data_IF_684958911629
#
_entry.id   IF_684958911629
#
_cell.length_a   1.000
_cell.length_b   1.000
_cell.length_c   1.000
_cell.angle_alpha   90.00
_cell.angle_beta   90.00
_cell.angle_gamma   90.00
#
_symmetry.space_group_name_H-M   'P 1'
#
loop_
_entity.id
_entity.type
_entity.pdbx_description
1 polymer ?
#
# COMPACT_ATOMS: atom_id res chain seq x y z
N UNK A 1 5.95 -14.84 -6.86
CA UNK A 1 5.79 -14.90 -5.50
C UNK A 1 5.13 -16.73 -4.87
N UNK A 2 5.62 -16.83 -3.99
CA UNK A 2 4.66 -18.15 -3.38
C UNK A 2 5.21 -17.82 -1.41
N UNK A 3 3.93 -18.43 -1.07
CA UNK A 3 3.91 -18.22 0.22
C UNK A 3 4.99 -19.08 1.23
N UNK A 4 5.31 -18.50 2.33
CA UNK A 4 6.48 -19.50 3.02
C UNK A 4 5.86 -20.35 3.95
N UNK A 5 4.41 -20.70 4.29
CA UNK A 5 3.41 -21.22 5.42
C UNK A 5 2.29 -21.28 4.82
N UNK A 6 1.36 -22.41 5.42
CA UNK A 6 -0.03 -22.08 4.93
C UNK A 6 -0.90 -20.71 5.30
N UNK A 7 -1.64 -20.37 4.66
CA UNK A 7 -2.49 -19.41 4.51
C UNK A 7 -3.01 -19.27 6.04
N UNK A 8 -3.38 -20.16 7.02
CA UNK A 8 -4.07 -20.23 7.96
C UNK A 8 -2.64 -19.49 8.54
N UNK A 9 -1.86 -20.47 8.82
CA UNK A 9 -0.61 -20.24 9.89
C UNK A 9 -0.47 -18.69 9.64
N UNK A 10 -0.41 -17.97 8.69
CA UNK A 10 -0.38 -16.42 8.44
C UNK A 10 -1.21 -16.08 8.68
N UNK A 11 -2.72 -16.69 8.47
CA UNK A 11 -3.62 -15.66 9.55
C UNK A 11 -3.45 -15.44 11.03
N UNK A 12 -3.62 -16.86 11.43
CA UNK A 12 -3.51 -17.15 12.92
C UNK A 12 -2.38 -16.41 13.45
N UNK A 13 -1.14 -16.56 12.60
CA UNK A 13 -0.01 -15.95 13.57
C UNK A 13 0.59 -14.27 13.00
N UNK A 14 -0.10 -14.25 12.13
CA UNK A 14 0.04 -12.93 11.72
C UNK A 14 -0.67 -11.32 11.96
N UNK A 15 -1.87 -11.88 11.95
CA UNK A 15 -2.61 -11.31 12.59
C UNK A 15 -2.61 -10.73 13.95
N UNK A 16 -2.65 -11.31 15.24
CA UNK A 16 -2.17 -10.56 16.53
C UNK A 16 -1.05 -9.78 16.15
N UNK A 17 -0.32 -9.66 15.76
CA UNK A 17 0.81 -9.08 15.75
C UNK A 17 1.02 -7.78 15.00
N UNK A 18 0.11 -7.24 14.29
CA UNK A 18 -0.26 -6.40 13.98
C UNK A 18 -1.57 -5.17 14.64
N UNK A 19 -0.78 -3.98 15.10
CA UNK A 19 -1.86 -3.36 15.92
C UNK A 19 -2.57 -2.71 14.73
N UNK A 20 -3.71 -2.56 14.92
CA UNK A 20 -4.74 -2.42 14.01
C UNK A 20 -5.07 -0.66 14.38
N UNK A 21 -4.97 -0.23 15.14
CA UNK A 21 -5.52 1.28 15.85
C UNK A 21 -4.33 2.54 14.87
N UNK A 22 -3.43 2.13 14.48
CA UNK A 22 -2.14 2.47 13.36
C UNK A 22 -3.12 2.50 12.28
N UNK A 23 -3.70 2.32 11.96
CA UNK A 23 -4.66 2.35 10.95
C UNK A 23 -5.84 3.71 10.56
N UNK A 24 -6.35 3.70 12.48
CA UNK A 24 -7.49 4.51 12.32
C UNK A 24 -7.61 6.08 11.61
N UNK A 25 -6.53 6.69 11.59
CA UNK A 25 -6.71 8.35 11.32
C UNK A 25 -6.43 7.64 9.29
N UNK A 26 -5.09 7.44 8.89
CA UNK A 26 -5.20 7.14 7.45
C UNK A 26 -6.47 6.60 6.73
N UNK A 27 -7.41 5.21 7.68
CA UNK A 27 -8.53 5.19 7.14
C UNK A 27 -9.85 5.68 6.68
N UNK A 28 -9.84 6.46 7.91
CA UNK A 28 -10.69 7.65 8.00
C UNK A 28 -10.48 8.86 6.88
N UNK A 29 -8.76 9.18 6.89
CA UNK A 29 -8.36 10.20 5.59
C UNK A 29 -8.54 9.78 4.24
N UNK A 30 -8.56 8.02 4.04
CA UNK A 30 -9.00 7.33 2.69
C UNK A 30 -10.08 7.48 2.19
N UNK A 31 -11.34 7.37 3.36
CA UNK A 31 -12.24 7.34 2.78
C UNK A 31 -13.03 9.47 2.70
N UNK A 32 -12.15 10.24 3.51
CA UNK A 32 -12.71 12.02 3.21
C UNK A 32 -12.13 11.91 1.63
N UNK A 33 -10.86 11.59 1.32
CA UNK A 33 -10.24 11.74 -0.17
C UNK A 33 -10.95 10.92 -0.98
N UNK A 34 -11.75 9.65 -1.10
CA UNK A 34 -12.51 9.04 -1.79
C UNK A 34 -13.24 10.13 -2.23
N UNK A 35 -14.21 10.45 -1.50
CA UNK A 35 -15.24 11.71 -1.67
C UNK A 35 -15.12 12.71 -2.05
N UNK A 36 -14.07 13.07 -1.78
CA UNK A 36 -13.56 14.60 -2.55
C UNK A 36 -12.90 14.22 -4.06
N UNK A 37 -12.51 13.22 -3.84
CA UNK A 37 -11.45 12.94 -5.20
C UNK A 37 -10.13 13.37 -5.37
N UNK A 38 -9.33 13.78 -4.60
CA UNK A 38 -8.05 14.27 -4.43
C UNK A 38 -7.93 13.97 -3.51
N UNK A 39 -6.02 14.39 -2.97
CA UNK A 39 -5.69 14.72 -1.77
C UNK A 39 -4.58 15.80 -2.35
N UNK A 40 -4.68 16.80 -1.20
CA UNK A 40 -3.57 17.85 -0.93
C UNK A 40 -2.27 17.30 0.31
N UNK A 41 -1.62 18.45 0.00
CA UNK A 41 0.02 17.95 0.41
C UNK A 41 0.37 17.50 1.56
N UNK A 42 -0.62 18.25 2.65
CA UNK A 42 -1.24 17.93 4.05
C UNK A 42 -1.64 16.06 4.46
N UNK A 43 -2.51 16.17 3.52
CA UNK A 43 -3.16 15.00 3.37
C UNK A 43 -2.32 13.82 2.79
N UNK A 44 -1.41 13.87 1.85
CA UNK A 44 -0.18 12.91 1.82
C UNK A 44 0.77 12.85 2.18
N UNK A 45 1.06 13.96 2.65
CA UNK A 45 1.67 13.50 4.03
C UNK A 45 1.63 12.76 5.03
N UNK A 46 0.10 12.88 5.57
CA UNK A 46 0.14 11.86 6.26
C UNK A 46 -0.28 10.11 5.83
N UNK A 47 0.01 10.24 4.81
CA UNK A 47 0.31 8.76 4.30
C UNK A 47 1.38 8.51 4.14
N UNK A 48 2.40 9.21 3.81
CA UNK A 48 3.55 9.14 3.60
C UNK A 48 4.32 8.93 5.03
N UNK A 49 3.74 9.42 6.08
CA UNK A 49 4.20 9.54 7.64
C UNK A 49 3.96 8.35 8.19
N UNK A 50 2.51 7.85 8.10
CA UNK A 50 2.45 6.71 8.21
C UNK A 50 3.14 4.78 7.70
N UNK A 51 3.53 5.54 6.79
CA UNK A 51 4.59 4.08 5.73
C UNK A 51 5.82 4.33 5.78
N UNK A 52 5.82 6.31 5.93
CA UNK A 52 7.63 6.19 6.00
C UNK A 52 7.87 7.58 6.31
N UNK A 53 8.34 8.05 7.72
CA UNK A 53 7.86 9.57 8.60
C UNK A 53 9.55 9.74 7.65
N UNK A 54 10.61 8.75 7.35
CA UNK A 54 11.71 10.07 6.37
C UNK A 54 12.17 10.53 5.54
N UNK A 55 10.97 10.37 4.83
CA UNK A 55 10.44 10.85 3.60
C UNK A 55 9.81 12.39 3.30
N UNK A 56 9.05 12.64 4.45
CA UNK A 56 8.34 14.08 4.97
C UNK A 56 8.69 15.61 4.87
N UNK A 57 10.02 15.21 4.07
CA UNK A 57 10.65 16.55 3.73
C UNK A 57 10.71 16.59 2.28
N UNK A 58 10.77 15.59 1.55
CA UNK A 58 10.45 14.97 -0.06
C UNK A 58 9.64 15.52 0.01
N UNK A 59 7.78 15.28 0.49
CA UNK A 59 6.62 15.06 0.37
C UNK A 59 6.28 16.79 0.05
N UNK A 60 6.61 17.26 1.32
CA UNK A 60 6.64 19.03 1.12
C UNK A 60 7.52 19.77 0.40
N UNK A 61 8.24 18.72 -0.41
CA UNK A 61 8.72 19.87 -1.64
C UNK A 61 8.00 19.61 -2.70
N UNK A 62 6.67 19.30 -2.67
CA UNK A 62 5.99 19.33 -4.28
C UNK A 62 5.59 20.42 -4.07
N UNK A 63 4.47 20.72 -5.27
CA UNK A 63 3.77 22.01 -5.19
C UNK A 63 2.13 21.29 -4.82
N UNK A 64 1.50 22.35 -3.77
CA UNK A 64 0.31 21.54 -3.36
C UNK A 64 -0.89 21.34 -4.73
N UNK A 65 -0.63 21.88 -5.89
CA UNK A 65 -1.59 22.07 -7.03
C UNK A 65 -1.14 20.86 -8.23
N UNK A 66 0.02 20.45 -7.83
CA UNK A 66 0.72 18.96 -8.77
C UNK A 66 0.08 18.18 -8.03
N UNK A 67 0.01 17.79 -6.64
CA UNK A 67 -0.75 17.03 -5.80
C UNK A 67 -2.05 16.65 -5.82
N UNK A 68 -2.62 17.51 -5.97
CA UNK A 68 -4.28 17.68 -6.27
C UNK A 68 -4.60 17.25 -7.60
N UNK A 69 -3.92 17.65 -8.82
CA UNK A 69 -4.37 17.27 -9.69
C UNK A 69 -3.48 15.74 -10.22
N UNK A 70 -2.28 15.06 -9.97
CA UNK A 70 -2.28 14.16 -9.72
C UNK A 70 -2.99 12.75 -9.21
N UNK A 71 -3.46 13.25 -8.03
CA UNK A 71 -4.18 12.34 -7.42
C UNK A 71 -5.76 12.32 -7.71
N UNK A 72 -5.63 13.12 -8.42
CA UNK A 72 -7.31 13.45 -8.94
C UNK A 72 -7.52 13.07 -10.27
N UNK A 73 -6.63 12.59 -11.26
CA UNK A 73 -6.13 12.11 -12.03
C UNK A 73 -6.08 10.36 -11.98
N UNK A 74 -5.58 9.84 -10.59
CA UNK A 74 -4.82 8.65 -10.44
C UNK A 74 -6.57 8.18 -9.69
N UNK A 75 -7.25 8.81 -9.34
CA UNK A 75 -8.38 8.66 -8.34
C UNK A 75 -9.73 8.11 -9.41
N UNK A 76 -9.94 8.68 -10.53
CA UNK A 76 -10.25 9.03 -11.69
C UNK A 76 -9.97 7.88 -12.84
N UNK A 77 -8.76 7.21 -13.31
CA UNK A 77 -8.29 6.55 -13.90
C UNK A 77 -8.83 5.22 -13.62
N UNK A 78 -8.89 4.13 -14.91
CA UNK A 78 -8.78 3.05 -14.82
C UNK A 78 -7.92 2.09 -15.42
N UNK A 79 -7.31 2.90 -15.41
CA UNK A 79 -5.58 2.81 -15.62
C UNK A 79 -4.63 2.04 -14.34
N UNK A 80 -4.47 0.56 -14.35
CA UNK A 80 -3.53 0.35 -13.04
C UNK A 80 -2.21 1.32 -13.41
N UNK A 81 -1.32 1.14 -14.79
CA UNK A 81 -0.55 1.64 -14.75
C UNK A 81 0.01 2.84 -14.72
N UNK A 82 -1.64 3.76 -14.58
CA UNK A 82 -1.51 5.53 -14.41
C UNK A 82 -1.42 5.24 -13.01
N UNK A 83 -2.26 4.78 -12.20
CA UNK A 83 -2.70 4.68 -10.94
C UNK A 83 -1.26 4.91 -10.02
N UNK A 84 -0.14 3.72 -10.40
CA UNK A 84 0.97 3.70 -9.74
C UNK A 84 2.17 4.92 -10.55
N UNK A 85 1.96 4.72 -11.88
CA UNK A 85 2.66 5.65 -12.46
C UNK A 85 2.91 7.22 -12.14
N UNK A 86 1.42 7.27 -12.17
CA UNK A 86 1.60 8.55 -11.86
C UNK A 86 1.94 9.29 -10.41
N UNK A 87 1.98 8.43 -9.36
CA UNK A 87 1.52 8.68 -7.98
C UNK A 87 3.67 8.78 -8.01
N UNK A 88 4.28 7.87 -8.62
CA UNK A 88 5.79 7.91 -8.62
C UNK A 88 6.17 9.03 -9.04
N UNK A 89 5.87 10.35 -9.83
CA UNK A 89 6.25 11.37 -9.97
C UNK A 89 6.43 12.62 -9.21
N UNK A 90 5.07 12.00 -8.09
CA UNK A 90 5.62 13.26 -6.77
C UNK A 90 6.67 13.18 -5.98
N UNK A 91 7.56 13.95 -6.11
CA UNK A 91 8.82 13.99 -4.58
C UNK A 91 8.76 12.74 -3.60
N UNK A 92 9.54 11.98 -2.88
CA UNK A 92 9.55 11.62 -2.17
C UNK A 92 8.37 10.11 -1.66
N UNK A 93 7.21 10.27 -3.19
CA UNK A 93 6.85 9.07 -3.58
C UNK A 93 7.51 7.93 -4.19
N UNK A 94 7.35 6.71 -3.18
CA UNK A 94 8.04 5.60 -3.99
C UNK A 94 6.34 4.47 -3.59
N UNK A 95 6.90 2.87 -4.73
CA UNK A 95 5.89 2.29 -4.77
C UNK A 95 5.45 1.41 -2.99
N UNK A 96 6.05 1.88 -2.24
CA UNK A 96 5.60 1.60 -0.77
C UNK A 96 4.08 2.80 -0.78
N UNK A 97 4.63 3.53 -0.76
CA UNK A 97 4.33 4.90 -0.55
C UNK A 97 2.55 5.10 -1.27
N UNK A 98 2.97 4.61 -2.29
CA UNK A 98 2.00 4.94 -3.36
C UNK A 98 1.09 3.73 -2.80
N UNK A 99 1.48 2.49 -3.02
CA UNK A 99 0.50 1.88 -2.62
C UNK A 99 -0.32 1.74 -1.30
N UNK A 100 0.25 2.41 -0.02
CA UNK A 100 -0.53 2.91 0.60
C UNK A 100 -2.02 3.48 0.59
N UNK A 101 -0.98 5.12 0.00
CA UNK A 101 -2.23 5.57 -0.59
C UNK A 101 -3.31 5.36 -1.70
N UNK A 102 -3.09 4.38 -2.49
CA UNK A 102 -4.02 3.70 -3.46
C UNK A 102 -4.89 2.40 -2.94
N UNK A 103 -3.95 1.99 -1.69
CA UNK A 103 -5.50 0.72 -0.93
C UNK A 103 -6.33 1.75 -0.15
N UNK A 104 -5.77 2.74 0.64
CA UNK A 104 -6.71 3.75 1.73
C UNK A 104 -7.81 4.43 0.60
N UNK A 105 -7.32 5.11 -0.49
CA UNK A 105 -7.79 6.28 -1.33
C UNK A 105 -8.94 5.46 -2.64
N UNK A 106 -8.56 4.47 -3.19
CA UNK A 106 -8.58 3.94 -4.10
C UNK A 106 -9.78 3.45 -4.14
N UNK A 107 -11.32 3.33 -5.35
CA UNK A 107 -12.68 2.28 -4.93
C UNK A 107 -11.78 0.66 -4.95
N UNK A 108 -10.92 0.37 -6.45
CA UNK A 108 -10.55 -0.53 -6.23
C UNK A 108 -9.29 -0.95 -5.66
N UNK A 109 -9.61 -2.17 -4.51
CA UNK A 109 -8.53 -2.63 -3.88
C UNK A 109 -6.80 -3.14 -4.24
N UNK A 110 -6.28 -2.23 -3.67
CA UNK A 110 -4.66 -2.56 -3.53
C UNK A 110 -4.12 -3.17 -2.67
N UNK A 111 -3.27 -4.04 -2.88
CA UNK A 111 -2.86 -4.53 -1.83
C UNK A 111 -0.91 -3.44 -1.36
N UNK A 112 -0.71 -3.36 -0.25
CA UNK A 112 0.44 -2.65 0.37
C UNK A 112 1.40 -3.23 0.01
N UNK A 113 2.19 -2.62 -0.97
CA UNK A 113 3.89 -3.53 -0.88
C UNK A 113 4.64 -2.96 -0.14
N UNK A 114 5.38 -4.08 0.55
CA UNK A 114 5.92 -3.53 1.80
C UNK A 114 7.22 -4.98 1.98
N UNK A 115 8.64 -4.41 2.02
CA UNK A 115 9.30 -6.02 2.58
C UNK A 115 8.80 -7.05 2.85
N UNK A 116 8.38 -6.56 4.28
CA UNK A 116 7.78 -7.76 4.82
C UNK A 116 7.37 -8.66 4.32
N UNK A 117 6.20 -8.29 3.74
CA UNK A 117 4.71 -8.88 3.25
C UNK A 117 5.97 -9.20 2.19
N UNK A 118 6.48 -9.13 1.29
CA UNK A 118 7.21 -9.96 0.05
C UNK A 118 8.02 -10.49 0.97
N UNK A 119 8.64 -10.63 2.01
CA UNK A 119 9.34 -11.67 2.51
C UNK A 119 8.59 -12.85 2.74
N UNK A 120 7.23 -13.02 3.66
CA UNK A 120 6.37 -14.00 3.59
C UNK A 120 5.92 -14.27 2.31
N UNK A 121 5.58 -13.58 1.46
CA UNK A 121 5.82 -13.89 -0.40
C UNK A 121 6.93 -14.90 -0.89
N UNK A 122 8.16 -15.06 0.05
CA UNK A 122 9.08 -15.80 -0.56
C UNK A 122 10.26 -15.14 -1.51
N UNK A 123 10.46 -13.99 -0.76
CA UNK A 123 11.29 -12.94 -1.22
C UNK A 123 12.45 -13.03 -0.08
N UNK A 124 13.94 -13.54 -0.09
CA UNK A 124 14.56 -13.16 0.83
C UNK A 124 15.29 -11.61 0.80
N UNK A 125 15.25 -11.37 -0.43
CA UNK A 125 15.92 -9.55 -0.49
C UNK A 125 14.63 -9.04 -1.33
N UNK A 126 14.30 -7.77 -1.38
CA UNK A 126 13.54 -6.89 -1.49
C UNK A 126 14.19 -6.34 -3.37
N UNK A 127 12.98 -7.01 -3.49
CA UNK A 127 13.29 -6.63 -5.80
C UNK A 127 13.12 -5.42 -5.91
N UNK A 128 14.20 -4.95 -6.96
CA UNK A 128 13.73 -3.99 -8.00
C UNK A 128 12.58 -3.74 -7.87
N UNK A 129 11.68 -2.84 -7.26
CA UNK A 129 10.52 -2.18 -7.75
C UNK A 129 10.07 -1.50 -8.82
N UNK A 130 9.24 -2.10 -10.06
CA UNK A 130 8.97 -1.34 -11.27
C UNK A 130 7.69 -1.88 -11.44
N UNK A 131 6.85 -0.83 -12.46
CA UNK A 131 5.28 -1.51 -12.63
C UNK A 131 5.29 -2.77 -13.10
N UNK A 132 5.83 -3.59 -13.92
CA UNK A 132 5.42 -4.68 -13.98
C UNK A 132 5.40 -5.79 -12.56
N UNK A 133 6.33 -5.72 -11.84
CA UNK A 133 6.50 -6.56 -10.69
C UNK A 133 5.33 -5.68 -9.74
N UNK A 134 4.96 -4.76 -9.65
CA UNK A 134 3.72 -4.25 -8.76
C UNK A 134 2.50 -4.68 -9.24
N UNK A 135 2.08 -5.00 -10.42
CA UNK A 135 1.14 -5.13 -11.19
C UNK A 135 1.39 -6.91 -10.74
N UNK A 136 2.20 -7.55 -11.07
CA UNK A 136 1.99 -8.63 -10.69
C UNK A 136 1.89 -9.30 -8.95
N UNK A 137 2.38 -8.36 -8.30
CA UNK A 137 2.19 -8.23 -7.04
C UNK A 137 0.89 -8.29 -6.36
N UNK A 138 -0.05 -7.04 -7.37
CA UNK A 138 -1.31 -6.79 -7.30
C UNK A 138 -1.96 -7.91 -7.77
N UNK A 139 -1.60 -8.30 -8.84
CA UNK A 139 -2.32 -10.02 -9.24
C UNK A 139 -2.24 -11.12 -8.82
N UNK A 140 -1.65 -11.28 -8.17
CA UNK A 140 -1.07 -12.73 -7.00
C UNK A 140 -1.83 -12.30 -5.58
N UNK A 141 -1.56 -10.85 -5.01
CA UNK A 141 -2.27 -10.99 -3.61
C UNK A 141 -3.80 -10.92 -3.98
N UNK A 142 -4.26 -10.19 -4.70
CA UNK A 142 -6.13 -10.41 -5.24
C UNK A 142 -6.34 -12.16 -5.18
N UNK A 143 -5.96 -12.27 -6.28
CA UNK A 143 -6.35 -13.96 -6.56
C UNK A 143 -6.14 -14.99 -4.78
N UNK A 144 -5.04 -14.60 -4.36
CA UNK A 144 -4.75 -15.00 -2.50
C UNK A 144 -5.60 -14.61 -1.74
N UNK A 145 -6.21 -13.14 -1.87
CA UNK A 145 -7.28 -12.99 -1.32
C UNK A 145 -8.83 -13.10 -1.64
N UNK A 146 -8.84 -13.55 -2.30
CA UNK A 146 -10.49 -14.11 -3.16
C UNK A 146 -10.18 -15.44 -3.23
N UNK A 147 -9.35 -16.15 -3.07
CA UNK A 147 -9.29 -17.61 -3.06
C UNK A 147 -9.83 -18.29 -1.57
N UNK A 148 -9.28 -17.17 -0.60
CA UNK A 148 -9.14 -17.52 0.85
C UNK A 148 -10.28 -17.20 1.70
N UNK A 149 -11.49 -16.53 1.04
CA UNK A 149 -12.55 -14.95 1.03
C UNK A 149 -12.01 -14.54 2.43
N UNK A 150 -10.79 -13.61 1.85
CA UNK A 150 -10.38 -12.46 2.66
C UNK A 150 -10.48 -11.06 1.83
N UNK A 151 -10.75 -10.28 2.87
CA UNK A 151 -10.44 -8.36 2.36
C UNK A 151 -8.74 -8.31 2.02
N UNK A 152 -8.81 -7.23 1.34
CA UNK A 152 -7.10 -6.69 1.20
C UNK A 152 -6.68 -6.47 2.14
N UNK A 153 -7.39 -5.78 3.37
CA UNK A 153 -6.37 -5.35 4.78
C UNK A 153 -5.95 -6.54 5.49
N UNK A 154 -7.29 -7.47 5.99
CA UNK A 154 -7.18 -8.53 6.49
C UNK A 154 -5.48 -9.18 6.05
N UNK A 155 -5.51 -9.67 4.17
CA UNK A 155 -4.68 -9.80 3.65
C UNK A 155 -2.89 -9.39 4.08
N UNK A 156 -3.05 -7.99 3.96
CA UNK A 156 -1.84 -7.45 4.03
C UNK A 156 -1.44 -7.49 5.64
N UNK A 157 -1.90 -7.30 6.35
CA UNK A 157 -1.56 -7.40 7.47
C UNK A 157 -1.10 -8.52 8.22
N UNK A 158 -1.99 -10.28 8.05
CA UNK A 158 -1.11 -10.99 7.93
C UNK A 158 -0.24 -11.29 7.81
N UNK A 159 0.29 -11.10 6.40
CA UNK A 159 1.56 -10.60 5.71
C UNK A 159 2.50 -9.79 6.65
N UNK A 160 2.12 -9.19 6.61
CA UNK A 160 3.19 -7.76 7.75
C UNK A 160 3.52 -8.41 8.77
N UNK A 161 2.67 -8.78 9.69
CA UNK A 161 2.82 -9.36 10.57
C UNK A 161 3.48 -11.11 11.13
N UNK A 162 3.08 -11.79 9.92
CA UNK A 162 4.10 -13.11 10.00
C UNK A 162 5.46 -12.61 10.02
N UNK A 163 5.86 -11.88 8.86
CA UNK A 163 7.21 -11.69 8.74
C UNK A 163 7.75 -11.24 10.21
N UNK A 164 7.28 -9.78 10.66
CA UNK A 164 7.43 -9.21 11.71
C UNK A 164 7.38 -10.31 12.82
N UNK A 165 7.04 -11.17 12.71
CA UNK A 165 7.05 -12.23 14.01
C UNK A 165 8.47 -13.24 13.67
N UNK A 166 8.78 -13.90 12.05
CA UNK A 166 9.54 -14.64 12.19
C UNK A 166 10.79 -14.12 10.99
N UNK A 167 10.68 -12.94 10.82
CA UNK A 167 11.65 -12.72 9.92
C UNK A 167 12.48 -11.59 10.98
N UNK A 168 14.10 -12.02 11.13
CA UNK A 168 15.21 -11.44 11.75
C UNK A 168 15.52 -10.19 11.56
#
# INVERSE_FOLDING_TARGET
MKLRANILDILEEGLPVYNVQTDTEVFNLGKKIQKKGFANIEELRIFSDWKSPRIRKHILSNENEIISEVTRDVLRSKSEYLHIGALLLLKGVSYPVASAFLHFCHKTKYPIIDYRALWTLGYDETPKYCVNFWLSYVNFTRKLAMKNNLDMRTLDRALWGYSKKYQD
#
